data_IF_641235689535
#
_entry.id   IF_641235689535
#
_cell.length_a   1.000
_cell.length_b   1.000
_cell.length_c   1.000
_cell.angle_alpha   90.00
_cell.angle_beta   90.00
_cell.angle_gamma   90.00
#
_symmetry.space_group_name_H-M   'P 1'
#
loop_
_entity.id
_entity.type
_entity.pdbx_description
1 polymer ?
#
# COMPACT_ATOMS: atom_id res chain seq x y z
N UNK A 1 -63.85 -50.89 -7.07
CA UNK A 1 -63.93 -49.57 -6.76
C UNK A 1 -63.86 -49.18 -5.93
N UNK A 2 -62.93 -48.49 -5.02
CA UNK A 2 -61.40 -48.00 -4.88
C UNK A 2 -60.52 -48.15 -3.82
N UNK A 3 -59.65 -48.82 -3.95
CA UNK A 3 -58.30 -48.73 -2.95
C UNK A 3 -58.04 -47.55 -3.12
N UNK A 4 -58.65 -47.33 -1.59
CA UNK A 4 -57.33 -45.68 -1.27
C UNK A 4 -58.04 -45.31 0.37
N UNK A 5 -57.79 -46.50 0.92
CA UNK A 5 -58.24 -45.73 2.50
C UNK A 5 -57.70 -46.45 3.80
N UNK A 6 -56.90 -47.40 3.28
CA UNK A 6 -55.57 -48.13 4.45
C UNK A 6 -54.26 -48.11 4.89
N UNK A 7 -53.99 -46.71 4.28
CA UNK A 7 -52.46 -46.09 5.06
C UNK A 7 -52.76 -45.51 6.20
N UNK A 8 -53.60 -44.91 6.91
CA UNK A 8 -53.79 -44.86 8.09
C UNK A 8 -53.87 -45.21 9.66
N UNK A 9 -53.07 -46.23 10.04
CA UNK A 9 -53.17 -46.52 11.52
C UNK A 9 -51.99 -47.70 11.70
N UNK A 10 -50.48 -46.99 11.37
CA UNK A 10 -49.35 -47.72 12.20
C UNK A 10 -48.64 -46.19 12.06
N UNK A 11 -48.09 -45.98 13.60
CA UNK A 11 -46.74 -45.52 14.05
C UNK A 11 -47.30 -44.88 15.28
N UNK A 12 -47.11 -45.07 16.59
CA UNK A 12 -46.60 -44.90 17.48
C UNK A 12 -46.37 -45.87 18.35
N UNK A 13 -44.70 -45.54 18.71
CA UNK A 13 -43.81 -46.29 19.56
C UNK A 13 -42.53 -45.50 19.11
N UNK A 14 -42.58 -44.93 20.30
CA UNK A 14 -40.49 -45.00 20.92
C UNK A 14 -39.62 -44.57 19.98
N UNK A 15 -39.05 -43.38 20.42
CA UNK A 15 -37.85 -43.05 19.93
C UNK A 15 -37.19 -41.71 20.62
N UNK A 16 -36.65 -41.94 21.68
CA UNK A 16 -36.13 -41.35 22.66
C UNK A 16 -34.64 -40.95 21.68
N UNK A 17 -34.97 -39.92 21.02
CA UNK A 17 -34.03 -39.26 20.12
C UNK A 17 -32.91 -38.64 21.21
N UNK A 18 -31.87 -38.68 21.08
CA UNK A 18 -30.91 -37.86 22.00
C UNK A 18 -30.61 -36.51 21.09
N UNK A 19 -30.90 -35.21 21.55
CA UNK A 19 -30.59 -34.44 20.37
C UNK A 19 -28.93 -33.83 20.51
N UNK A 20 -27.85 -34.34 20.05
CA UNK A 20 -26.56 -34.21 19.85
C UNK A 20 -26.79 -32.71 18.95
N UNK A 21 -27.05 -31.71 20.55
CA UNK A 21 -26.42 -30.14 20.60
C UNK A 21 -25.12 -29.97 19.36
N UNK A 22 -25.17 -29.73 18.26
CA UNK A 22 -23.85 -29.30 17.57
C UNK A 22 -23.50 -28.01 18.36
N UNK A 23 -22.67 -27.78 18.89
CA UNK A 23 -22.26 -26.58 19.65
C UNK A 23 -21.54 -26.15 18.47
N UNK A 24 -22.16 -24.91 17.41
CA UNK A 24 -21.60 -24.15 16.38
C UNK A 24 -20.34 -23.55 17.41
N UNK A 25 -18.89 -23.61 17.39
CA UNK A 25 -17.52 -23.21 18.05
C UNK A 25 -17.90 -22.26 16.89
N UNK A 26 -18.44 -20.86 17.09
CA UNK A 26 -18.11 -19.52 16.83
C UNK A 26 -16.84 -19.22 17.00
N UNK A 27 -16.11 -19.73 16.39
CA UNK A 27 -14.44 -19.27 16.08
C UNK A 27 -14.48 -17.51 15.42
N UNK A 28 -14.74 -16.64 16.46
CA UNK A 28 -14.40 -15.52 16.46
C UNK A 28 -13.39 -15.19 15.81
N UNK A 29 -12.78 -15.32 15.00
CA UNK A 29 -11.50 -14.52 14.52
C UNK A 29 -11.69 -13.61 15.30
N UNK A 30 -10.79 -12.82 16.51
CA UNK A 30 -9.73 -12.07 16.85
C UNK A 30 -9.59 -10.89 15.75
N UNK A 31 -10.47 -10.23 15.01
CA UNK A 31 -9.86 -9.32 14.05
C UNK A 31 -8.89 -8.57 14.59
N UNK A 32 -7.48 -8.67 14.52
CA UNK A 32 -5.95 -8.31 14.82
C UNK A 32 -6.20 -6.95 14.68
N UNK A 33 -6.22 -6.19 15.76
CA UNK A 33 -6.33 -4.56 15.09
C UNK A 33 -5.24 -4.39 15.09
N UNK A 34 -5.20 -3.73 13.91
CA UNK A 34 -3.82 -3.33 12.81
C UNK A 34 -3.09 -1.95 13.45
N UNK A 35 -1.87 -2.38 14.02
CA UNK A 35 -1.08 -0.96 14.95
C UNK A 35 -0.75 -0.27 13.69
N UNK A 36 -1.23 1.36 14.02
CA UNK A 36 -0.50 2.19 13.17
C UNK A 36 0.54 2.92 14.22
N UNK A 37 1.68 2.89 13.33
CA UNK A 37 2.98 3.24 13.26
C UNK A 37 3.81 2.46 14.47
N UNK A 38 4.09 1.02 14.45
CA UNK A 38 4.75 0.52 15.25
C UNK A 38 6.51 1.02 15.10
N UNK A 39 6.96 1.58 16.32
CA UNK A 39 8.02 2.25 16.35
C UNK A 39 9.39 1.33 15.00
N UNK A 40 9.67 0.42 15.29
CA UNK A 40 10.31 -0.63 14.55
C UNK A 40 10.24 -0.38 12.97
N UNK A 41 8.76 -0.38 12.78
CA UNK A 41 8.46 -0.67 11.44
C UNK A 41 9.06 1.04 10.67
N UNK A 42 8.21 2.16 11.21
CA UNK A 42 8.78 3.41 11.31
C UNK A 42 9.96 3.37 10.77
N UNK A 43 11.18 3.00 11.75
CA UNK A 43 12.73 3.10 11.70
C UNK A 43 13.00 2.38 10.27
N UNK A 44 12.69 1.35 10.02
CA UNK A 44 12.44 0.66 8.74
C UNK A 44 12.50 1.22 7.06
N UNK A 45 10.95 1.95 7.29
CA UNK A 45 10.63 3.01 5.97
C UNK A 45 11.56 4.31 6.07
N UNK A 46 11.71 4.66 7.43
CA UNK A 46 12.82 5.64 7.89
C UNK A 46 14.42 5.47 6.95
N UNK A 47 14.54 4.35 7.09
CA UNK A 47 15.72 4.00 6.55
C UNK A 47 16.04 3.71 5.03
N UNK A 48 14.90 3.45 4.29
CA UNK A 48 14.47 3.06 3.04
C UNK A 48 14.27 3.97 2.81
N UNK A 49 13.84 5.40 3.13
CA UNK A 49 13.25 6.16 2.21
C UNK A 49 14.46 7.43 2.28
N UNK A 50 15.34 7.41 3.68
CA UNK A 50 16.32 8.01 3.05
C UNK A 50 17.09 7.48 1.93
N UNK A 51 17.20 5.99 2.38
CA UNK A 51 17.86 5.80 0.70
C UNK A 51 17.51 5.86 -0.57
N UNK A 52 16.27 5.94 -1.15
CA UNK A 52 15.77 6.22 -2.10
C UNK A 52 15.93 8.08 -2.18
N UNK A 53 16.08 9.09 -1.34
CA UNK A 53 16.20 10.19 -1.23
C UNK A 53 17.74 10.44 -1.72
N UNK A 54 18.44 9.63 -1.37
CA UNK A 54 20.27 10.06 -1.61
C UNK A 54 20.36 8.96 -2.84
N UNK A 55 19.91 7.82 -3.25
CA UNK A 55 19.56 7.62 -4.90
C UNK A 55 19.29 8.65 -5.88
N UNK A 56 18.03 9.63 -5.24
CA UNK A 56 17.18 10.22 -5.98
C UNK A 56 18.36 11.47 -6.53
N UNK A 57 18.88 12.07 -5.39
CA UNK A 57 19.73 13.35 -5.43
C UNK A 57 20.94 13.47 -6.04
N UNK A 58 21.68 11.79 -5.84
CA UNK A 58 22.82 11.20 -6.64
C UNK A 58 22.39 11.24 -8.49
N UNK A 59 21.09 11.31 -8.62
CA UNK A 59 20.28 10.88 -9.51
C UNK A 59 20.80 9.24 -10.09
N UNK A 60 21.26 8.46 -9.40
CA UNK A 60 21.42 6.80 -9.20
C UNK A 60 20.05 5.89 -9.89
N UNK A 61 19.88 6.25 -10.67
CA UNK A 61 18.46 5.62 -11.89
C UNK A 61 18.93 4.02 -11.60
N UNK A 62 19.78 3.61 -11.51
CA UNK A 62 19.45 1.87 -11.06
C UNK A 62 19.03 1.67 -9.76
N UNK A 63 19.75 2.21 -8.74
CA UNK A 63 18.76 2.19 -7.49
C UNK A 63 17.16 2.42 -7.05
N UNK A 64 17.20 3.58 -7.56
CA UNK A 64 16.10 4.46 -8.23
C UNK A 64 14.99 3.51 -8.70
N UNK A 65 15.13 2.42 -9.74
CA UNK A 65 14.05 1.41 -10.17
C UNK A 65 14.24 0.34 -8.81
N UNK A 66 15.68 -0.05 -8.49
CA UNK A 66 15.32 -0.95 -7.91
C UNK A 66 14.07 -0.98 -6.56
N UNK A 67 13.93 0.66 -6.14
CA UNK A 67 13.15 1.13 -5.04
C UNK A 67 11.39 0.82 -5.84
N UNK A 68 11.25 1.01 -6.82
CA UNK A 68 9.94 0.63 -7.61
C UNK A 68 9.60 -0.93 -7.50
N UNK A 69 8.45 -1.54 -7.00
CA UNK A 69 8.27 -2.93 -7.45
C UNK A 69 8.12 -3.05 -8.62
N UNK A 70 8.54 -4.22 -9.29
CA UNK A 70 8.75 -4.67 -10.53
C UNK A 70 7.69 -5.44 -11.19
N UNK A 71 6.70 -4.86 -11.58
CA UNK A 71 5.37 -5.26 -11.49
C UNK A 71 4.58 -4.25 -12.78
N UNK A 72 3.25 -4.79 -13.31
CA UNK A 72 2.86 -3.82 -14.37
C UNK A 72 1.93 -3.61 -13.50
N UNK A 73 1.72 -3.62 -12.47
CA UNK A 73 0.46 -2.85 -11.56
C UNK A 73 0.87 -1.47 -10.86
N UNK A 74 2.06 -0.83 -10.83
CA UNK A 74 2.71 0.00 -10.17
C UNK A 74 2.96 1.29 -11.12
N UNK A 75 2.26 2.30 -10.34
CA UNK A 75 1.79 2.98 -10.87
C UNK A 75 3.04 4.55 -10.09
N UNK A 76 3.19 5.42 -11.33
CA UNK A 76 4.10 6.64 -11.05
C UNK A 76 2.74 7.91 -11.86
N UNK A 77 2.55 8.70 -10.85
CA UNK A 77 2.21 10.14 -11.50
C UNK A 77 3.53 11.14 -11.38
N UNK A 78 4.31 11.80 -12.16
CA UNK A 78 4.81 13.11 -12.45
C UNK A 78 3.67 14.68 -12.49
N UNK A 79 4.42 15.52 -12.38
CA UNK A 79 3.99 16.66 -12.95
C UNK A 79 3.42 16.74 -14.20
N UNK A 80 4.05 16.28 -15.69
CA UNK A 80 3.77 15.77 -16.58
C UNK A 80 3.46 14.65 -17.14
N UNK A 81 3.72 13.57 -16.54
CA UNK A 81 3.53 12.30 -17.18
C UNK A 81 3.02 11.44 -15.94
N UNK A 82 2.24 10.15 -17.05
CA UNK A 82 1.57 9.13 -16.09
C UNK A 82 2.17 7.79 -16.62
N UNK A 83 2.68 6.99 -15.56
CA UNK A 83 3.56 5.80 -15.80
C UNK A 83 2.84 4.59 -15.44
N UNK A 84 2.08 3.66 -16.16
CA UNK A 84 1.93 2.50 -15.72
C UNK A 84 2.51 1.16 -16.06
N UNK A 85 3.09 0.86 -15.11
CA UNK A 85 4.32 -0.46 -14.68
C UNK A 85 5.34 -0.03 -14.74
N UNK A 86 6.03 -0.53 -13.94
CA UNK A 86 7.43 -0.89 -13.96
C UNK A 86 8.10 -0.09 -14.71
N UNK A 87 8.15 -0.95 -16.38
CA UNK A 87 8.74 -0.79 -17.93
C UNK A 87 8.50 0.39 -17.93
N UNK A 88 7.41 1.45 -17.93
CA UNK A 88 7.37 2.57 -17.89
C UNK A 88 8.10 3.79 -17.20
N UNK A 89 8.10 3.55 -15.97
CA UNK A 89 8.89 4.29 -14.88
C UNK A 89 10.25 4.19 -14.77
N UNK A 90 10.87 2.81 -15.43
CA UNK A 90 12.67 2.89 -16.04
C UNK A 90 12.43 3.58 -17.18
N UNK A 91 12.32 3.63 -18.15
CA UNK A 91 12.19 4.27 -19.46
C UNK A 91 12.28 5.44 -19.20
N UNK A 92 11.16 6.01 -18.52
CA UNK A 92 11.30 7.24 -17.91
C UNK A 92 12.12 8.23 -17.36
N UNK A 93 12.92 7.10 -16.33
CA UNK A 93 13.91 7.62 -15.74
C UNK A 93 15.09 7.73 -16.56
N UNK A 94 15.41 6.80 -17.39
CA UNK A 94 16.13 6.41 -18.53
C UNK A 94 16.90 7.76 -19.26
N UNK A 95 15.52 8.47 -19.48
CA UNK A 95 15.37 9.10 -20.36
C UNK A 95 15.74 10.81 -19.88
N UNK A 96 15.28 11.12 -18.94
CA UNK A 96 15.40 12.70 -17.80
C UNK A 96 16.76 12.04 -17.28
N UNK A 97 17.32 13.46 -18.06
CA UNK A 97 18.81 13.74 -17.51
C UNK A 97 18.04 15.00 -16.43
N UNK A 98 18.52 14.55 -15.16
CA UNK A 98 18.69 14.75 -13.67
C UNK A 98 19.33 16.34 -13.88
N UNK A 99 18.96 17.25 -13.12
CA UNK A 99 18.90 18.63 -12.54
C UNK A 99 20.13 19.07 -12.01
N UNK A 100 20.86 17.93 -11.26
CA UNK A 100 22.03 17.82 -10.45
C UNK A 100 21.85 18.27 -9.23
N UNK A 101 20.63 18.82 -8.67
CA UNK A 101 20.44 18.98 -6.94
C UNK A 101 19.26 18.06 -6.93
N UNK A 102 19.07 17.31 -6.00
CA UNK A 102 17.93 17.12 -5.42
C UNK A 102 16.97 17.93 -4.70
N UNK A 103 15.31 17.88 -4.54
CA UNK A 103 14.75 18.96 -3.44
C UNK A 103 15.06 18.80 -2.35
N UNK A 104 15.32 19.30 -1.71
CA UNK A 104 15.12 19.62 -0.47
C UNK A 104 14.12 19.94 0.37
N UNK A 105 14.03 18.69 1.23
CA UNK A 105 12.96 18.13 2.24
C UNK A 105 12.62 19.31 3.39
N UNK A 106 11.27 19.70 3.37
CA UNK A 106 10.76 20.21 4.53
C UNK A 106 9.83 20.13 5.52
N UNK A 107 9.39 18.71 4.71
CA UNK A 107 8.33 17.81 5.80
C UNK A 107 8.52 16.49 5.36
N UNK A 108 8.54 15.27 6.16
CA UNK A 108 8.47 14.40 5.54
C UNK A 108 7.62 13.39 6.71
N UNK A 109 6.50 12.99 6.35
CA UNK A 109 5.17 12.06 7.11
C UNK A 109 5.44 11.17 6.91
N UNK A 110 5.72 10.06 7.69
CA UNK A 110 5.60 8.37 7.67
C UNK A 110 4.40 8.07 8.54
N UNK A 111 3.96 7.24 7.54
CA UNK A 111 2.59 6.30 8.57
C UNK A 111 2.54 4.98 7.88
N UNK A 112 2.69 4.36 9.16
CA UNK A 112 2.56 3.01 8.61
C UNK A 112 1.69 2.09 9.49
N UNK A 113 0.56 1.13 8.57
CA UNK A 113 -0.24 0.61 8.89
C UNK A 113 -0.02 -0.94 8.88
N UNK A 114 -0.26 -1.49 10.02
CA UNK A 114 0.92 -2.56 10.39
C UNK A 114 2.19 -2.91 9.97
N UNK A 115 2.76 -4.10 9.54
CA UNK A 115 3.93 -4.70 9.37
C UNK A 115 4.43 -4.46 7.94
N UNK A 116 3.16 -4.48 7.21
CA UNK A 116 3.61 -4.65 5.39
C UNK A 116 3.37 -3.37 4.77
N UNK A 117 2.37 -1.89 5.17
CA UNK A 117 1.97 -1.15 4.57
C UNK A 117 2.96 0.27 4.88
N UNK A 118 3.14 1.06 4.28
CA UNK A 118 3.22 2.46 4.60
C UNK A 118 2.90 3.54 3.44
N UNK A 119 2.72 4.58 4.52
CA UNK A 119 2.85 5.82 3.28
C UNK A 119 3.47 6.78 3.62
N UNK A 120 4.50 7.57 2.71
CA UNK A 120 5.78 8.34 3.09
C UNK A 120 5.01 9.45 2.17
N UNK A 121 4.87 10.68 2.94
CA UNK A 121 4.63 12.25 2.22
C UNK A 121 5.61 13.56 2.45
N UNK A 122 5.86 14.11 1.38
CA UNK A 122 6.81 15.11 1.42
C UNK A 122 6.04 16.42 1.10
N UNK A 123 6.69 17.31 1.69
CA UNK A 123 6.64 18.76 0.76
C UNK A 123 8.49 19.22 1.10
N UNK A 124 8.59 19.94 -0.45
CA UNK A 124 10.05 20.16 -0.59
C UNK A 124 10.12 21.33 -1.72
N UNK A 125 11.28 21.99 -1.86
CA UNK A 125 11.60 22.95 -2.60
C UNK A 125 13.23 22.86 -3.53
N UNK A 126 12.79 23.22 -4.41
CA UNK A 126 13.77 22.79 -5.36
C UNK A 126 14.58 24.52 -4.98
N UNK A 127 15.87 24.64 -5.40
CA UNK A 127 16.58 26.26 -5.90
C UNK A 127 16.08 26.56 -6.63
N UNK A 128 15.50 27.98 -6.54
CA UNK A 128 15.33 29.11 -7.57
C UNK A 128 13.44 28.47 -8.20
N UNK A 129 12.65 27.62 -7.55
CA UNK A 129 11.95 27.23 -7.66
C UNK A 129 10.75 28.12 -6.59
N UNK A 130 9.87 28.80 -6.95
CA UNK A 130 8.82 29.24 -5.62
C UNK A 130 8.12 28.49 -6.17
N UNK A 131 7.65 27.11 -6.34
CA UNK A 131 6.72 25.83 -5.86
C UNK A 131 6.95 25.26 -5.23
N UNK A 132 6.34 24.81 -4.16
CA UNK A 132 6.47 23.75 -2.75
C UNK A 132 6.13 22.31 -4.17
N UNK A 133 6.84 21.14 -4.31
CA UNK A 133 7.20 20.01 -4.47
C UNK A 133 6.60 19.52 -3.47
N UNK A 134 5.38 18.49 -3.56
CA UNK A 134 4.70 17.64 -3.04
C UNK A 134 4.68 16.27 -3.77
N UNK A 135 5.28 15.07 -2.77
CA UNK A 135 5.10 13.18 -3.13
C UNK A 135 4.71 12.81 -2.31
N UNK A 136 3.54 12.01 -2.83
CA UNK A 136 3.49 10.76 -2.31
C UNK A 136 3.84 9.46 -2.76
N UNK A 137 4.14 8.95 -1.76
CA UNK A 137 4.59 7.34 -1.89
C UNK A 137 4.01 6.08 -0.84
N UNK A 138 3.32 5.04 -1.95
CA UNK A 138 3.01 3.62 -1.00
C UNK A 138 3.57 2.91 -1.50
N UNK A 139 4.47 2.02 -0.12
CA UNK A 139 4.85 1.64 0.08
C UNK A 139 4.67 0.05 0.63
N UNK A 140 4.90 -1.09 -0.04
CA UNK A 140 4.56 -2.46 0.62
C UNK A 140 5.81 -3.17 0.79
N UNK A 141 5.64 -4.30 1.88
CA UNK A 141 6.83 -4.92 2.26
C UNK A 141 6.50 -6.17 1.50
N UNK A 142 7.76 -6.76 0.68
CA UNK A 142 7.79 -7.96 -0.23
C UNK A 142 8.45 -8.92 0.43
N UNK A 143 9.05 -10.30 0.09
CA UNK A 143 9.86 -10.89 0.81
C UNK A 143 11.19 -10.56 0.24
N UNK A 144 11.57 -9.53 -1.05
CA UNK A 144 12.64 -8.92 -0.55
C UNK A 144 12.89 -7.52 -0.31
N UNK A 145 11.98 -7.13 0.51
CA UNK A 145 11.80 -6.00 1.40
C UNK A 145 10.95 -4.96 0.54
N UNK A 146 11.06 -3.46 1.22
CA UNK A 146 10.53 -2.75 0.92
C UNK A 146 10.46 -2.02 -0.37
N UNK A 147 9.08 -2.04 -1.06
CA UNK A 147 9.14 -1.31 -2.59
C UNK A 147 8.20 -0.21 -2.91
N UNK A 148 8.22 0.56 -3.65
CA UNK A 148 7.19 1.52 -4.04
C UNK A 148 6.24 0.95 -4.72
N UNK A 149 4.72 1.26 -4.25
CA UNK A 149 4.30 0.26 -5.12
C UNK A 149 2.60 1.52 -6.55
N UNK A 150 3.04 2.73 -5.63
CA UNK A 150 2.33 3.78 -6.28
C UNK A 150 3.19 5.00 -5.79
N UNK A 151 3.33 5.98 -6.42
CA UNK A 151 3.92 7.33 -6.50
C UNK A 151 3.13 8.63 -6.76
N UNK A 152 2.87 9.65 -6.38
CA UNK A 152 2.19 10.87 -7.37
C UNK A 152 3.75 11.73 -6.73
N UNK A 153 3.77 12.57 -7.54
CA UNK A 153 4.61 14.20 -7.39
C UNK A 153 3.77 15.11 -8.55
N UNK A 154 3.68 16.11 -7.65
CA UNK A 154 3.20 17.20 -8.16
C UNK A 154 3.95 18.34 -7.61
N UNK A 155 3.61 19.83 -8.23
CA UNK A 155 3.92 20.82 -7.55
C UNK A 155 2.68 21.84 -7.90
N UNK A 156 2.88 22.63 -6.52
CA UNK A 156 1.63 24.09 -6.18
C UNK A 156 2.75 24.72 -6.00
N UNK A 157 1.64 26.28 -6.34
CA UNK A 157 2.41 27.64 -6.16
C UNK A 157 2.05 27.96 -4.58
N UNK A 158 3.24 28.60 -3.95
CA UNK A 158 3.23 28.74 -2.68
C UNK A 158 2.44 29.29 -2.59
N UNK A 159 1.21 29.39 -1.17
CA UNK A 159 -0.03 30.19 -0.46
C UNK A 159 0.86 31.83 -0.82
N UNK A 160 -0.16 32.47 -1.40
CA UNK A 160 -0.09 34.34 -1.20
C UNK A 160 -0.34 34.17 0.68
N UNK A 161 0.54 34.80 1.44
CA UNK A 161 0.01 35.09 2.79
C UNK A 161 -0.92 35.99 2.77
N UNK A 162 -1.98 35.92 3.27
CA UNK A 162 -2.99 36.89 3.29
C UNK A 162 -2.17 38.20 3.85
#
# INVERSE_FOLDING_TARGET
MSEHDDARRAFLAGGVGAAAGAAISTDAAAQSVMTINDPAVVREIETEFAGYDRALGANDVAALNGYFFESPFTIRYGNAENLYGHSEIKAYRGAVVASGVGPKRERTVITTYGNDFATVSTLSRRPQSRKIGRTMQTWVRFPQGWRIVAAHVSTIDEPSNP
#
